data_IF_465059548515
#
_entry.id   IF_465059548515
#
_cell.length_a   1.000
_cell.length_b   1.000
_cell.length_c   1.000
_cell.angle_alpha   90.00
_cell.angle_beta   90.00
_cell.angle_gamma   90.00
#
_symmetry.space_group_name_H-M   'P 1'
#
loop_
_entity.id
_entity.type
_entity.pdbx_description
1 polymer ?
#
# COMPACT_ATOMS: atom_id res chain seq x y z
N UNK A 1 1.16 5.92 -0.36
CA UNK A 1 1.67 6.99 0.12
C UNK A 1 1.17 7.06 1.65
N UNK A 2 2.52 7.31 2.49
CA UNK A 2 2.36 7.60 3.75
C UNK A 2 2.48 8.84 4.46
N UNK A 3 1.68 9.10 5.48
CA UNK A 3 1.63 10.94 6.30
C UNK A 3 1.78 10.25 7.51
N UNK A 4 2.92 9.11 7.85
CA UNK A 4 3.10 9.05 9.22
C UNK A 4 2.64 8.73 10.09
N UNK A 5 0.91 8.28 10.14
CA UNK A 5 0.40 7.94 11.06
C UNK A 5 0.43 6.47 11.40
N UNK A 6 -0.37 6.15 12.69
CA UNK A 6 -0.38 4.60 12.78
C UNK A 6 -1.41 4.23 11.29
N UNK A 7 -1.65 4.44 11.07
CA UNK A 7 -2.75 3.59 10.12
C UNK A 7 -1.94 4.08 8.94
N UNK A 8 -0.84 4.25 8.16
CA UNK A 8 -0.45 4.55 7.40
C UNK A 8 1.03 3.55 7.38
N UNK A 9 1.13 2.82 8.91
CA UNK A 9 1.96 1.79 8.68
C UNK A 9 1.28 0.44 8.87
N UNK A 10 -0.28 0.11 9.12
CA UNK A 10 -0.97 -0.99 8.81
C UNK A 10 -0.64 -0.99 7.19
N UNK A 11 -0.81 0.18 6.62
CA UNK A 11 -0.94 -0.06 5.09
C UNK A 11 0.39 -0.40 4.64
N UNK A 12 1.38 0.29 4.81
CA UNK A 12 2.84 0.06 4.71
C UNK A 12 3.05 -1.63 5.25
N UNK A 13 2.84 -1.86 5.95
CA UNK A 13 3.08 -3.57 6.04
C UNK A 13 2.17 -4.66 5.04
N UNK A 14 1.00 -4.12 4.79
CA UNK A 14 0.31 -4.38 3.22
C UNK A 14 1.11 -4.22 2.21
N UNK A 15 1.26 -3.57 1.96
CA UNK A 15 2.63 -2.91 0.90
C UNK A 15 3.62 -3.39 0.62
N UNK A 16 4.85 -3.89 2.12
CA UNK A 16 5.64 -4.68 2.06
C UNK A 16 5.35 -6.22 1.62
N UNK A 17 4.34 -6.73 2.28
CA UNK A 17 3.90 -7.86 2.21
C UNK A 17 3.64 -8.64 0.93
N UNK A 18 2.73 -7.48 0.00
CA UNK A 18 2.62 -7.58 -1.22
C UNK A 18 3.63 -7.60 -2.07
N UNK A 19 4.41 -6.71 -1.95
CA UNK A 19 5.81 -6.80 -2.88
C UNK A 19 7.31 -8.03 -2.80
N UNK A 20 6.90 -8.36 -1.29
CA UNK A 20 7.84 -9.26 -1.43
C UNK A 20 7.15 -10.74 -1.60
N UNK A 21 6.41 -10.79 -1.67
CA UNK A 21 5.45 -11.90 -2.05
C UNK A 21 5.37 -11.98 -4.09
N UNK A 22 5.02 -10.89 -4.58
CA UNK A 22 5.63 -10.73 -5.65
C UNK A 22 6.98 -10.26 -6.50
N UNK A 23 7.87 -10.48 -5.44
CA UNK A 23 9.13 -10.21 -6.15
C UNK A 23 9.25 -9.00 -6.76
N UNK A 24 8.38 -7.57 -6.23
CA UNK A 24 8.31 -6.53 -6.97
C UNK A 24 8.91 -5.55 -6.76
N UNK A 25 8.60 -4.31 -6.72
CA UNK A 25 9.54 -2.80 -6.06
C UNK A 25 8.49 -2.47 -5.53
N UNK A 26 8.87 -2.09 -4.80
CA UNK A 26 7.87 -0.86 -3.39
C UNK A 26 8.43 0.19 -3.22
N UNK A 27 7.78 1.37 -3.83
CA UNK A 27 7.93 2.64 -3.75
C UNK A 27 7.17 3.22 -2.38
N UNK A 28 7.67 3.86 -1.14
CA UNK A 28 7.30 4.42 -0.28
C UNK A 28 7.28 6.20 -0.60
N UNK A 29 6.16 6.52 -0.93
CA UNK A 29 6.15 7.89 -1.28
C UNK A 29 5.29 8.95 0.26
N UNK A 30 6.03 9.84 0.39
CA UNK A 30 5.56 11.03 1.89
C UNK A 30 5.88 11.86 0.33
N UNK A 31 4.14 12.71 0.91
CA UNK A 31 4.17 14.64 0.29
C UNK A 31 4.40 15.20 1.07
N UNK A 32 5.02 16.08 1.42
CA UNK A 32 5.23 17.05 2.33
C UNK A 32 5.01 18.61 2.07
N UNK A 33 4.06 19.09 2.64
CA UNK A 33 4.04 20.87 2.02
C UNK A 33 5.26 21.50 2.75
N UNK A 34 5.92 21.25 3.68
CA UNK A 34 7.06 22.03 4.17
C UNK A 34 8.10 21.30 3.68
N UNK A 35 9.20 22.07 3.51
CA UNK A 35 11.20 21.42 2.96
C UNK A 35 11.62 21.20 4.16
N UNK A 36 11.37 21.44 5.05
CA UNK A 36 12.41 21.44 6.61
C UNK A 36 11.55 20.26 7.54
N UNK A 37 10.11 19.89 6.84
CA UNK A 37 9.37 18.93 8.02
C UNK A 37 9.71 17.75 8.03
N UNK A 38 9.88 16.87 7.17
CA UNK A 38 10.12 15.48 7.01
C UNK A 38 11.24 14.86 6.26
N UNK A 39 11.92 13.66 7.26
CA UNK A 39 12.83 13.56 6.52
C UNK A 39 13.10 11.75 6.34
N UNK A 40 14.04 11.14 5.70
CA UNK A 40 14.10 9.60 5.13
C UNK A 40 13.81 8.99 6.26
N UNK A 41 14.38 9.78 7.56
CA UNK A 41 14.27 8.62 8.78
C UNK A 41 13.22 7.98 9.73
N UNK A 42 11.97 9.12 8.96
CA UNK A 42 10.57 8.89 9.66
C UNK A 42 9.95 7.63 8.75
N UNK A 43 10.25 7.13 7.66
CA UNK A 43 10.03 6.16 6.97
C UNK A 43 9.66 5.07 7.56
N UNK A 44 8.72 3.89 7.46
CA UNK A 44 9.13 2.90 8.32
C UNK A 44 9.97 2.08 7.77
N UNK A 45 10.99 1.43 8.83
CA UNK A 45 12.35 0.81 8.72
C UNK A 45 12.09 -0.77 7.88
N UNK A 46 11.54 -0.84 6.54
CA UNK A 46 11.63 -1.61 5.44
C UNK A 46 12.53 -2.91 6.15
N UNK A 47 13.46 -2.77 6.41
CA UNK A 47 14.76 -3.75 6.89
C UNK A 47 14.11 -4.46 8.01
N UNK A 48 14.37 -3.53 9.18
CA UNK A 48 13.76 -4.24 10.22
C UNK A 48 12.27 -5.03 10.50
N UNK A 49 11.60 -4.11 9.65
CA UNK A 49 10.29 -4.98 9.57
C UNK A 49 10.49 -6.75 9.27
N UNK A 50 11.65 -6.69 7.69
CA UNK A 50 11.38 -7.86 7.14
C UNK A 50 12.35 -9.02 8.15
N UNK A 51 13.15 -8.33 8.82
CA UNK A 51 13.62 -9.21 10.43
C UNK A 51 12.36 -9.70 11.14
N UNK A 52 11.66 -8.95 11.78
CA UNK A 52 10.89 -8.93 12.39
C UNK A 52 9.77 -9.81 12.58
N UNK A 53 9.56 -9.97 10.78
CA UNK A 53 8.37 -10.77 9.99
C UNK A 53 9.58 -12.02 10.13
N UNK A 54 10.86 -12.55 10.17
CA UNK A 54 11.13 -13.62 10.22
C UNK A 54 11.90 -14.17 8.51
N UNK A 55 11.59 -13.35 7.63
CA UNK A 55 11.77 -12.98 5.98
C UNK A 55 13.75 -12.77 5.53
N UNK A 56 14.06 -11.84 6.38
CA UNK A 56 15.89 -11.63 6.71
C UNK A 56 16.11 -11.93 7.91
N UNK A 57 17.17 -13.18 7.41
CA UNK A 57 18.22 -12.99 8.67
C UNK A 57 19.23 -11.74 8.79
N UNK A 58 19.41 -11.27 10.45
CA UNK A 58 20.37 -10.12 10.16
C UNK A 58 21.63 -10.08 9.35
N UNK A 59 22.00 -10.75 9.17
CA UNK A 59 23.32 -10.53 8.46
C UNK A 59 22.99 -10.61 6.79
N UNK A 60 21.80 -10.53 6.19
CA UNK A 60 21.33 -10.14 5.15
C UNK A 60 21.45 -8.81 4.70
N UNK A 61 22.08 -8.67 3.78
CA UNK A 61 22.34 -7.27 3.30
C UNK A 61 21.30 -6.58 2.00
N UNK A 62 21.68 -5.64 1.81
CA UNK A 62 20.46 -4.59 0.60
C UNK A 62 20.94 -5.20 -0.66
N UNK A 63 21.89 -6.04 -1.14
CA UNK A 63 22.29 -6.96 -1.87
C UNK A 63 21.38 -8.06 -2.20
N UNK A 64 21.25 -8.85 -0.98
CA UNK A 64 20.81 -10.03 -0.74
C UNK A 64 18.88 -9.71 -1.45
N UNK A 65 18.43 -8.35 -1.10
CA UNK A 65 16.95 -8.35 -0.99
C UNK A 65 16.75 -8.55 -2.58
N UNK A 66 17.84 -7.58 -3.19
CA UNK A 66 17.57 -7.31 -4.87
C UNK A 66 17.88 -8.40 -5.79
N UNK A 67 18.99 -9.58 -5.16
CA UNK A 67 19.24 -10.92 -5.76
C UNK A 67 17.77 -11.88 -5.61
N UNK A 68 16.96 -11.44 -4.14
CA UNK A 68 15.75 -11.84 -4.12
C UNK A 68 14.53 -11.38 -5.03
N UNK A 69 14.76 -10.51 -5.80
CA UNK A 69 13.84 -9.47 -6.61
C UNK A 69 12.60 -8.73 -5.76
N UNK A 70 13.41 -8.65 -4.46
CA UNK A 70 12.57 -7.42 -3.94
C UNK A 70 13.45 -5.95 -3.71
N UNK A 71 12.87 -5.21 -4.56
CA UNK A 71 13.67 -3.63 -4.22
C UNK A 71 12.58 -2.88 -3.38
N UNK A 72 13.00 -1.61 -2.61
CA UNK A 72 12.41 -0.71 -2.38
C UNK A 72 13.41 0.79 -2.17
N UNK A 73 12.29 1.93 -2.17
CA UNK A 73 12.60 3.24 -2.42
C UNK A 73 11.97 4.11 -1.35
N UNK A 74 12.28 5.21 -1.01
CA UNK A 74 11.69 5.84 -0.19
C UNK A 74 11.64 7.47 -0.79
N UNK A 75 10.97 8.24 -1.01
CA UNK A 75 10.45 9.15 -1.62
C UNK A 75 9.66 10.66 -1.14
N UNK A 76 10.20 11.30 -1.15
CA UNK A 76 9.75 12.39 -0.57
C UNK A 76 9.10 13.55 -1.27
N UNK A 77 8.40 14.20 -2.17
CA UNK A 77 7.08 14.45 -3.03
C UNK A 77 6.80 16.00 -2.24
N UNK A 78 7.54 17.04 -2.37
CA UNK A 78 7.17 18.36 -1.95
C UNK A 78 6.18 19.02 -2.90
N UNK A 79 4.98 19.64 -2.42
CA UNK A 79 3.70 20.27 -3.47
C UNK A 79 3.04 20.51 -2.67
N UNK A 80 2.13 21.47 -2.84
CA UNK A 80 1.01 21.96 -1.66
C UNK A 80 -0.57 21.20 -1.76
N UNK A 81 -0.10 20.15 -3.15
CA UNK A 81 -1.25 19.16 -3.19
C UNK A 81 -1.11 17.78 -3.25
N UNK A 82 -1.25 17.05 -1.85
CA UNK A 82 -1.36 15.86 -2.18
C UNK A 82 -1.43 14.91 -2.88
N UNK A 83 -2.72 15.32 -3.62
CA UNK A 83 -3.64 14.57 -4.88
C UNK A 83 -2.35 14.65 -5.93
N UNK A 84 -2.16 15.93 -6.46
CA UNK A 84 -1.47 16.19 -7.51
C UNK A 84 0.08 15.82 -7.39
N UNK A 85 0.77 15.57 -6.62
CA UNK A 85 2.41 15.33 -6.11
C UNK A 85 2.00 13.33 -6.45
N UNK A 86 0.83 12.99 -5.60
CA UNK A 86 0.49 11.37 -6.20
C UNK A 86 0.28 11.29 -7.42
N UNK A 87 -0.40 11.12 -7.62
CA UNK A 87 -0.76 11.04 -9.29
C UNK A 87 0.32 11.41 -10.27
N UNK A 88 0.82 13.12 -10.29
CA UNK A 88 2.73 12.88 -10.74
C UNK A 88 3.70 12.02 -10.55
N UNK A 89 3.63 11.52 -9.83
CA UNK A 89 4.41 10.44 -9.41
C UNK A 89 4.29 8.73 -10.14
N UNK A 90 2.76 8.78 -10.28
CA UNK A 90 2.25 7.56 -10.89
C UNK A 90 2.28 7.54 -11.77
N UNK A 91 2.09 8.40 -12.47
CA UNK A 91 2.56 8.78 -14.10
C UNK A 91 4.03 8.83 -14.46
N UNK A 92 5.19 9.23 -13.18
CA UNK A 92 6.21 8.73 -13.74
C UNK A 92 6.83 7.55 -13.46
N UNK A 93 5.89 7.03 -12.63
CA UNK A 93 5.93 5.80 -12.16
C UNK A 93 4.79 4.85 -11.83
N UNK A 94 4.50 4.70 -12.74
CA UNK A 94 3.17 3.52 -13.00
C UNK A 94 3.35 2.32 -11.89
N UNK A 95 2.25 1.98 -11.38
CA UNK A 95 2.57 1.00 -10.11
C UNK A 95 0.80 -0.40 -10.49
N UNK A 96 1.14 -1.34 -10.44
CA UNK A 96 0.24 -1.91 -10.14
C UNK A 96 -0.94 -1.98 -9.31
N UNK A 97 -0.20 -1.92 -7.87
CA UNK A 97 -1.45 -1.57 -6.89
C UNK A 97 -0.86 -0.14 -5.88
N UNK A 98 -1.56 0.73 -5.34
CA UNK A 98 -1.34 1.44 -4.86
C UNK A 98 -2.21 1.47 -3.46
N UNK A 99 -1.21 1.34 -2.00
CA UNK A 99 -1.94 1.14 -0.76
C UNK A 99 -1.80 2.28 -0.50
N UNK A 100 -3.30 2.58 0.21
CA UNK A 100 -3.52 3.95 1.32
C UNK A 100 -3.77 3.92 1.78
N UNK A 101 -4.05 4.49 3.24
CA UNK A 101 -4.67 4.70 4.54
C UNK A 101 -5.79 5.45 4.43
N UNK A 102 -6.94 4.88 4.84
CA UNK A 102 -7.90 5.83 5.23
C UNK A 102 -8.49 5.68 6.43
N UNK A 103 -8.76 7.56 6.43
CA UNK A 103 -9.36 7.89 7.71
C UNK A 103 -11.15 7.91 7.63
N UNK A 104 -11.35 7.32 8.23
CA UNK A 104 -13.19 7.33 8.54
C UNK A 104 -13.63 8.51 9.02
N UNK A 105 -13.86 9.46 8.52
CA UNK A 105 -14.50 10.89 8.79
C UNK A 105 -15.70 10.06 9.13
N UNK A 106 -16.29 10.24 10.16
CA UNK A 106 -17.84 10.00 10.75
C UNK A 106 -18.68 11.43 10.44
N UNK A 107 -19.93 11.21 10.36
CA UNK A 107 -20.83 12.20 10.40
C UNK A 107 -20.89 13.14 8.78
N UNK A 108 -21.55 14.87 9.17
CA UNK A 108 -21.64 15.51 8.13
C UNK A 108 -20.52 15.76 7.55
N UNK A 109 -19.23 15.90 7.89
CA UNK A 109 -18.03 16.20 6.92
C UNK A 109 -17.32 15.11 5.99
N UNK A 110 -18.20 13.82 6.01
CA UNK A 110 -18.30 13.12 5.16
C UNK A 110 -18.43 13.64 3.66
N UNK A 111 -19.59 15.08 3.47
CA UNK A 111 -20.30 15.27 2.04
C UNK A 111 -19.07 16.48 1.31
N UNK A 112 -18.36 16.68 1.90
CA UNK A 112 -17.68 18.06 2.03
C UNK A 112 -16.48 17.88 1.23
N UNK A 113 -15.91 16.72 1.37
CA UNK A 113 -14.46 16.88 0.53
C UNK A 113 -14.31 15.65 0.82
N UNK A 114 -13.55 14.58 -0.62
CA UNK A 114 -13.36 14.01 -1.27
C UNK A 114 -11.86 13.88 -0.38
N UNK A 115 -11.51 12.28 0.12
CA UNK A 115 -10.35 12.04 0.52
C UNK A 115 -9.30 12.18 0.04
N UNK A 116 -8.07 12.51 -0.18
CA UNK A 116 -6.76 12.21 -1.21
C UNK A 116 -6.74 10.35 -2.01
N UNK A 117 -6.94 9.59 -0.85
CA UNK A 117 -6.87 8.40 -1.04
C UNK A 117 -8.35 8.13 -2.25
N UNK A 118 -9.53 8.76 -1.91
CA UNK A 118 -10.58 8.92 -3.18
C UNK A 118 -10.34 9.48 -3.85
N UNK A 119 -9.38 10.61 -3.95
CA UNK A 119 -9.20 10.98 -5.53
C UNK A 119 -8.59 10.39 -5.95
N UNK A 120 -7.02 10.19 -5.52
CA UNK A 120 -6.19 8.97 -6.14
C UNK A 120 -6.67 8.14 -6.71
N UNK A 121 -7.76 7.52 -6.14
CA UNK A 121 -8.33 5.77 -6.50
C UNK A 121 -9.01 5.79 -7.90
N UNK A 122 -9.46 7.22 -7.67
CA UNK A 122 -10.60 7.51 -8.94
C UNK A 122 -9.54 7.99 -10.23
N UNK A 123 -8.55 8.66 -10.12
CA UNK A 123 -7.52 9.37 -11.34
C UNK A 123 -6.42 8.70 -11.42
N UNK A 124 -6.30 7.58 -10.94
CA UNK A 124 -5.21 6.60 -11.26
C UNK A 124 -5.51 5.28 -12.16
N UNK A 125 -4.85 5.16 -12.16
CA UNK A 125 -4.92 3.65 -13.95
C UNK A 125 -4.90 2.10 -12.95
N UNK A 126 -4.14 2.23 -11.60
CA UNK A 126 -3.97 1.34 -11.18
C UNK A 126 -4.92 0.44 -10.62
N UNK A 127 -4.77 -0.66 -9.64
CA UNK A 127 -5.45 -1.05 -8.35
C UNK A 127 -5.21 -0.12 -6.93
N UNK A 128 -6.39 0.25 -6.28
CA UNK A 128 -6.44 0.74 -5.14
C UNK A 128 -6.68 -0.05 -4.03
N UNK A 129 -5.79 -0.46 -3.28
CA UNK A 129 -6.20 -1.10 -1.94
C UNK A 129 -6.36 -0.28 -0.74
N UNK A 130 -7.46 0.11 -0.02
CA UNK A 130 -7.53 1.09 0.70
C UNK A 130 -7.48 -0.15 2.42
N UNK A 131 -6.71 0.61 3.17
CA UNK A 131 -6.31 0.15 4.71
C UNK A 131 -6.99 0.75 5.31
N UNK A 132 -8.61 0.89 5.98
CA UNK A 132 -9.06 1.49 6.79
C UNK A 132 -9.18 1.59 8.10
N UNK A 133 -9.47 2.48 8.98
CA UNK A 133 -8.83 2.86 10.06
C UNK A 133 -9.38 1.90 11.65
N UNK A 134 -10.70 1.69 11.28
CA UNK A 134 -11.43 0.63 11.90
C UNK A 134 -10.77 -0.66 11.29
N UNK A 135 -9.92 -1.28 10.81
CA UNK A 135 -9.52 -2.71 10.95
C UNK A 135 -7.73 -2.84 10.49
N UNK A 136 -7.34 -3.75 11.03
CA UNK A 136 -5.74 -3.94 10.91
C UNK A 136 -5.70 -4.65 9.77
N UNK A 137 -6.65 -4.62 8.69
CA UNK A 137 -6.05 -4.84 7.18
C UNK A 137 -6.37 -6.55 7.56
N UNK A 138 -5.93 -7.43 6.52
CA UNK A 138 -5.19 -8.93 6.79
C UNK A 138 -3.49 -9.24 6.60
N UNK A 139 -2.90 -7.91 6.97
CA UNK A 139 -1.46 -8.59 6.79
C UNK A 139 -1.23 -7.98 8.42
N UNK A 140 -0.86 -9.25 9.34
CA UNK A 140 0.00 -8.70 10.64
C UNK A 140 0.93 -7.59 10.66
N UNK A 141 1.22 -6.76 11.46
CA UNK A 141 1.87 -5.36 11.43
C UNK A 141 3.29 -6.51 12.02
N UNK A 142 3.42 -6.63 13.01
CA UNK A 142 4.16 -7.65 13.84
C UNK A 142 4.90 -8.76 13.09
N UNK A 143 4.16 -9.65 12.53
CA UNK A 143 4.42 -10.79 12.12
C UNK A 143 4.30 -10.98 10.66
N UNK A 144 3.65 -10.05 9.97
CA UNK A 144 3.89 -10.60 8.62
C UNK A 144 2.67 -11.41 8.43
N UNK A 145 2.28 -12.23 8.87
CA UNK A 145 1.17 -13.08 8.73
C UNK A 145 0.16 -12.74 7.86
N UNK A 146 -0.69 -13.45 7.13
CA UNK A 146 -1.98 -12.94 5.99
C UNK A 146 -3.06 -14.02 6.81
N UNK A 147 -4.16 -12.94 7.06
CA UNK A 147 -5.27 -13.40 7.43
C UNK A 147 -6.47 -13.39 6.76
N UNK A 148 -6.50 -13.24 5.22
CA UNK A 148 -7.42 -12.84 3.72
C UNK A 148 -7.72 -14.33 3.63
N UNK A 149 -9.24 -14.93 4.16
CA UNK A 149 -9.74 -16.09 3.73
C UNK A 149 -11.12 -15.65 2.83
N UNK A 150 -11.24 -14.26 2.81
CA UNK A 150 -12.71 -14.12 1.87
C UNK A 150 -12.74 -13.12 1.21
N UNK A 151 -13.16 -12.99 0.25
CA UNK A 151 -13.11 -11.58 -0.70
C UNK A 151 -14.49 -11.77 -1.19
N UNK A 152 -15.19 -10.64 -0.91
CA UNK A 152 -16.35 -10.32 -1.78
C UNK A 152 -16.34 -9.56 -2.81
N UNK A 153 -16.63 -9.86 -3.80
CA UNK A 153 -16.64 -8.85 -5.24
C UNK A 153 -18.18 -8.46 -5.81
N UNK A 154 -18.80 -7.28 -5.51
CA UNK A 154 -19.98 -7.15 -6.04
C UNK A 154 -19.81 -7.07 -7.17
N UNK A 155 -20.88 -7.49 -7.84
CA UNK A 155 -21.22 -7.68 -9.22
C UNK A 155 -22.74 -7.44 -9.43
N UNK A 156 -22.43 -6.44 -11.17
CA UNK A 156 -23.67 -5.84 -11.31
C UNK A 156 -23.25 -6.16 -13.25
N UNK A 157 -24.32 -5.76 -14.07
CA UNK A 157 -24.53 -5.72 -15.44
C UNK A 157 -23.28 -4.62 -15.46
N UNK A 158 -22.95 -3.94 -15.05
CA UNK A 158 -22.22 -2.84 -15.63
C UNK A 158 -21.73 -2.25 -14.14
N UNK A 159 -20.27 -1.88 -13.73
CA UNK A 159 -19.33 -2.25 -15.41
C UNK A 159 -19.04 -4.01 -15.16
N UNK A 160 -18.15 -4.33 -16.16
CA UNK A 160 -17.97 -6.03 -15.77
C UNK A 160 -17.60 -6.61 -14.99
N UNK A 161 -17.26 -7.20 -13.84
CA UNK A 161 -17.04 -7.50 -12.78
C UNK A 161 -15.70 -8.26 -13.32
N UNK A 162 -15.45 -8.63 -14.48
CA UNK A 162 -14.28 -9.74 -14.59
C UNK A 162 -12.62 -8.95 -14.63
N UNK A 163 -12.78 -7.95 -14.47
CA UNK A 163 -11.28 -6.58 -13.80
C UNK A 163 -10.94 -7.24 -12.69
N UNK A 164 -12.51 -7.04 -11.09
CA UNK A 164 -12.47 -7.13 -10.07
C UNK A 164 -12.21 -8.57 -9.59
N UNK A 165 -12.47 -9.64 -10.44
CA UNK A 165 -12.49 -11.19 -10.20
C UNK A 165 -10.85 -11.10 -10.60
N UNK A 166 -10.46 -10.75 -11.68
CA UNK A 166 -8.89 -10.89 -11.97
C UNK A 166 -7.82 -10.24 -11.21
N UNK A 167 -8.50 -9.19 -10.27
CA UNK A 167 -7.59 -8.81 -9.40
C UNK A 167 -7.84 -9.50 -8.22
N UNK A 168 -8.72 -10.02 -7.66
CA UNK A 168 -9.15 -10.89 -6.86
C UNK A 168 -8.14 -12.04 -6.33
N UNK A 169 -8.30 -12.87 -7.57
CA UNK A 169 -7.67 -13.63 -8.25
C UNK A 169 -6.14 -13.72 -8.24
N UNK A 170 -5.55 -12.70 -8.53
CA UNK A 170 -4.29 -12.40 -8.65
C UNK A 170 -3.58 -12.17 -7.45
N UNK A 171 -4.53 -11.59 -6.70
CA UNK A 171 -3.87 -11.06 -4.95
C UNK A 171 -4.23 -12.49 -4.41
N UNK A 172 -4.90 -13.23 -4.38
CA UNK A 172 -4.79 -14.52 -4.02
C UNK A 172 -3.29 -15.35 -4.16
N UNK A 173 -3.12 -15.67 -5.22
CA UNK A 173 -2.04 -16.59 -6.18
C UNK A 173 -0.59 -15.34 -5.56
N UNK A 174 -1.17 -14.29 -5.30
CA UNK A 174 0.14 -13.31 -5.20
C UNK A 174 0.51 -13.59 -3.90
N UNK A 175 -0.46 -13.59 -2.73
CA UNK A 175 -0.01 -14.14 -0.86
C UNK A 175 -0.07 -15.60 -0.97
N UNK A 176 0.08 -16.62 -2.04
CA UNK A 176 0.21 -18.11 -1.60
C UNK A 176 -1.12 -18.42 -0.96
N UNK A 177 -2.51 -17.73 -1.06
CA UNK A 177 -3.83 -18.63 -0.55
C UNK A 177 -3.98 -19.57 -1.35
N UNK A 178 -3.72 -21.02 -0.80
CA UNK A 178 -4.57 -22.15 -0.59
C UNK A 178 -6.13 -22.28 -1.36
N UNK A 179 -6.55 -21.76 -0.31
CA UNK A 179 -8.21 -21.55 -0.24
C UNK A 179 -9.05 -20.03 0.27
N UNK A 180 -9.68 -19.37 -0.83
CA UNK A 180 -10.11 -18.40 -0.69
C UNK A 180 -11.40 -18.29 -0.92
N UNK A 181 -12.62 -17.93 0.30
CA UNK A 181 -14.01 -18.43 -0.51
C UNK A 181 -14.44 -17.02 -0.83
#
# INVERSE_FOLDING_TARGET
>A
ASDFTVQSNVAFAHALKLAVCARSSLNLLHVSTDREGHGISEFPKVRNTLSRWGVLNDACSSRDLKEEGFRYQKVIGYHESPVASILHFLDEHPADITVLATHQRKGAQRMIHSSVAETVSRDSDGLTLFITESGNGFVSVDTGAVSLRRVLIPVDSKPNPAKALNAAVKLADTLGLEQCD
#
